data_IF_688521355955
#
_entry.id   IF_688521355955
#
_cell.length_a   1.000
_cell.length_b   1.000
_cell.length_c   1.000
_cell.angle_alpha   90.00
_cell.angle_beta   90.00
_cell.angle_gamma   90.00
#
_symmetry.space_group_name_H-M   'P 1'
#
loop_
_entity.id
_entity.type
_entity.pdbx_description
1 polymer ?
#
# COMPACT_ATOMS: atom_id res chain seq x y z
N UNK A 1 -19.38 32.23 -67.41
CA UNK A 1 -18.24 31.38 -66.55
C UNK A 1 -19.45 31.00 -65.49
N UNK A 2 -19.60 29.89 -65.61
CA UNK A 2 -20.69 29.45 -64.35
C UNK A 2 -19.44 29.00 -63.48
N UNK A 3 -19.05 29.42 -62.16
CA UNK A 3 -18.67 28.86 -61.04
C UNK A 3 -19.42 27.64 -60.14
N UNK A 4 -19.79 27.00 -60.42
CA UNK A 4 -19.96 25.99 -59.34
C UNK A 4 -19.77 26.30 -57.84
N UNK A 5 -20.35 26.52 -56.84
CA UNK A 5 -20.12 27.01 -55.08
C UNK A 5 -20.15 25.36 -54.79
N UNK A 6 -19.16 25.00 -54.20
CA UNK A 6 -19.72 23.96 -53.32
C UNK A 6 -20.68 23.96 -52.23
N UNK A 7 -21.67 23.01 -52.27
CA UNK A 7 -22.63 23.83 -50.82
C UNK A 7 -22.55 21.80 -50.10
N UNK A 8 -21.83 21.20 -50.06
CA UNK A 8 -21.46 19.89 -49.23
C UNK A 8 -20.93 20.64 -47.81
N UNK A 9 -21.53 19.93 -47.04
CA UNK A 9 -20.67 20.40 -45.76
C UNK A 9 -19.67 19.33 -45.16
N UNK A 10 -18.85 19.50 -45.01
CA UNK A 10 -17.87 18.58 -44.33
C UNK A 10 -18.44 18.02 -43.05
N UNK A 11 -18.34 16.29 -42.83
CA UNK A 11 -18.56 15.51 -41.97
C UNK A 11 -17.71 14.62 -41.29
N UNK A 12 -17.81 14.80 -40.15
CA UNK A 12 -17.09 13.84 -39.00
C UNK A 12 -17.16 12.53 -39.57
N UNK A 13 -16.31 11.84 -40.56
CA UNK A 13 -16.42 10.32 -40.77
C UNK A 13 -15.98 9.08 -40.01
N UNK A 14 -14.96 9.55 -38.41
CA UNK A 14 -14.40 9.08 -37.52
C UNK A 14 -13.74 9.53 -36.15
N UNK A 15 -13.71 8.93 -35.08
CA UNK A 15 -13.00 9.57 -33.80
C UNK A 15 -12.09 8.41 -33.64
N UNK A 16 -10.67 8.76 -33.52
CA UNK A 16 -9.65 7.82 -33.61
C UNK A 16 -8.53 8.36 -33.11
N UNK A 17 -7.32 8.16 -32.54
CA UNK A 17 -6.46 8.37 -31.81
C UNK A 17 -4.75 7.64 -32.72
N UNK A 18 -3.55 8.83 -33.04
CA UNK A 18 -2.50 8.27 -33.19
C UNK A 18 -1.52 7.90 -32.22
N UNK A 19 -2.16 8.09 -31.18
CA UNK A 19 -1.74 7.17 -29.71
C UNK A 19 -2.14 6.15 -29.87
N UNK A 20 -1.12 5.42 -29.86
CA UNK A 20 -1.33 3.96 -29.92
C UNK A 20 -2.11 3.00 -28.53
N UNK A 21 -2.55 2.03 -28.57
CA UNK A 21 -3.42 1.23 -27.72
C UNK A 21 -2.69 0.90 -26.65
N UNK A 22 -3.28 1.23 -25.28
CA UNK A 22 -2.06 0.85 -24.08
C UNK A 22 -3.32 1.78 -22.76
N UNK A 23 -2.30 1.60 -21.95
CA UNK A 23 -2.56 2.01 -20.49
C UNK A 23 -1.77 3.24 -20.41
N UNK A 24 -2.36 4.91 -20.19
CA UNK A 24 -1.63 6.49 -20.08
C UNK A 24 -1.81 6.76 -18.29
N UNK A 25 -0.44 7.28 -18.08
CA UNK A 25 -0.45 7.71 -16.49
C UNK A 25 -0.93 9.23 -16.73
N UNK A 26 -0.43 9.33 -15.81
CA UNK A 26 -0.79 11.50 -15.17
C UNK A 26 0.17 11.69 -16.10
N UNK A 27 -0.20 13.02 -17.11
CA UNK A 27 1.10 13.91 -17.82
C UNK A 27 1.13 13.15 -19.20
N UNK A 28 1.20 11.82 -19.80
CA UNK A 28 1.17 11.56 -20.64
C UNK A 28 -0.02 11.80 -21.81
N UNK A 29 0.34 12.38 -22.93
CA UNK A 29 -0.06 13.15 -24.10
C UNK A 29 -0.94 11.68 -25.05
N UNK A 30 -2.44 12.25 -24.92
CA UNK A 30 -3.17 11.21 -26.12
C UNK A 30 -3.84 12.18 -27.20
N UNK A 31 -3.05 11.68 -28.60
CA UNK A 31 -3.61 12.64 -29.34
C UNK A 31 -4.76 11.95 -30.28
N UNK A 32 -6.02 12.74 -30.13
CA UNK A 32 -7.34 12.17 -30.64
C UNK A 32 -7.19 13.20 -31.81
N UNK A 33 -7.78 12.42 -33.04
CA UNK A 33 -7.75 12.96 -34.09
C UNK A 33 -9.16 12.69 -34.90
N UNK A 34 -9.61 13.26 -35.24
CA UNK A 34 -11.34 13.72 -36.04
C UNK A 34 -10.69 14.26 -37.52
N UNK A 35 -11.01 12.58 -38.19
CA UNK A 35 -10.94 12.77 -39.28
C UNK A 35 -12.30 13.33 -40.38
N UNK A 36 -12.25 14.05 -41.18
CA UNK A 36 -13.71 15.05 -41.37
C UNK A 36 -13.46 14.53 -43.58
N UNK A 37 -14.72 14.42 -44.34
CA UNK A 37 -14.46 14.13 -45.40
C UNK A 37 -13.99 14.87 -46.70
N UNK A 38 -13.74 16.33 -46.20
CA UNK A 38 -13.07 17.09 -47.15
C UNK A 38 -12.03 18.27 -46.09
N UNK A 39 -10.90 18.75 -46.69
CA UNK A 39 -10.64 19.43 -45.74
C UNK A 39 -11.26 20.97 -45.11
N UNK A 40 -11.06 21.36 -43.66
CA UNK A 40 -11.68 22.29 -43.04
C UNK A 40 -10.48 23.33 -42.38
N UNK A 41 -11.11 24.67 -42.95
CA UNK A 41 -10.70 25.60 -41.84
C UNK A 41 -10.94 26.05 -40.57
N UNK A 42 -9.67 26.10 -39.79
CA UNK A 42 -10.60 26.16 -37.93
C UNK A 42 -10.47 27.51 -37.68
N UNK A 43 -11.45 28.38 -36.94
CA UNK A 43 -11.14 29.42 -36.22
C UNK A 43 -11.52 29.33 -34.75
N UNK A 44 -10.71 29.76 -33.92
CA UNK A 44 -11.23 30.15 -32.50
C UNK A 44 -10.52 28.65 -31.66
N UNK A 45 -11.09 28.57 -30.72
CA UNK A 45 -10.18 26.99 -29.90
C UNK A 45 -12.02 26.02 -29.74
N UNK A 46 -12.01 25.47 -30.96
CA UNK A 46 -13.26 24.31 -30.87
C UNK A 46 -12.61 23.31 -29.14
N UNK A 47 -13.53 22.46 -29.27
CA UNK A 47 -13.47 21.97 -27.85
C UNK A 47 -13.80 20.57 -27.94
N UNK A 48 -13.12 19.20 -27.58
CA UNK A 48 -13.77 18.32 -27.34
C UNK A 48 -13.96 17.51 -26.06
N UNK A 49 -15.20 16.76 -25.51
CA UNK A 49 -15.02 16.62 -24.24
C UNK A 49 -14.86 14.88 -24.17
N UNK A 50 -13.90 14.62 -23.43
CA UNK A 50 -13.54 12.89 -23.66
C UNK A 50 -14.46 12.93 -22.35
N UNK A 51 -14.67 11.88 -21.60
CA UNK A 51 -15.77 10.74 -20.79
C UNK A 51 -13.82 10.36 -20.09
N UNK A 52 -13.52 10.86 -19.15
CA UNK A 52 -12.24 10.90 -18.28
C UNK A 52 -12.49 10.38 -16.52
N UNK A 53 -14.30 9.82 -16.39
CA UNK A 53 -15.12 9.80 -15.00
C UNK A 53 -15.30 10.63 -14.22
N UNK A 54 -15.52 11.01 -12.97
CA UNK A 54 -16.19 11.95 -12.73
C UNK A 54 -16.15 13.31 -12.82
N UNK A 55 -14.73 13.67 -13.51
CA UNK A 55 -14.66 14.61 -14.21
C UNK A 55 -13.94 14.63 -15.79
N UNK A 56 -15.00 14.86 -16.78
CA UNK A 56 -14.94 15.07 -17.54
C UNK A 56 -13.21 16.24 -18.21
N UNK A 57 -12.64 15.29 -19.12
CA UNK A 57 -11.74 16.26 -19.87
C UNK A 57 -12.25 17.34 -20.75
N UNK A 58 -11.85 18.35 -20.56
CA UNK A 58 -12.15 19.26 -22.33
C UNK A 58 -11.09 19.77 -22.87
N UNK A 59 -10.56 19.57 -24.00
CA UNK A 59 -9.64 19.21 -24.64
C UNK A 59 -9.75 20.71 -25.94
N UNK A 60 -8.85 21.72 -25.41
CA UNK A 60 -8.50 22.30 -26.49
C UNK A 60 -8.44 22.01 -27.82
N UNK A 61 -9.24 22.42 -29.52
CA UNK A 61 -8.42 22.44 -30.95
C UNK A 61 -6.82 22.79 -30.72
N UNK A 62 -6.09 21.37 -31.22
CA UNK A 62 -4.99 21.58 -31.19
C UNK A 62 -4.01 21.99 -32.88
N UNK A 63 -4.63 21.52 -33.31
CA UNK A 63 -3.73 21.36 -34.80
C UNK A 63 -4.61 20.44 -35.90
N UNK A 64 -4.61 20.99 -37.36
CA UNK A 64 -4.96 20.67 -38.53
C UNK A 64 -5.83 21.14 -39.42
N UNK A 65 -5.73 23.23 -39.27
CA UNK A 65 -6.50 23.52 -39.62
C UNK A 65 -6.20 23.52 -41.47
N UNK A 66 -7.02 23.77 -42.49
CA UNK A 66 -6.57 23.11 -43.86
C UNK A 66 -6.21 21.92 -43.91
N UNK A 67 -6.94 21.32 -43.32
CA UNK A 67 -6.55 19.43 -43.81
C UNK A 67 -7.85 18.85 -43.57
N UNK A 68 -7.70 17.44 -43.85
CA UNK A 68 -9.08 16.47 -43.62
C UNK A 68 -9.00 16.14 -42.32
N UNK A 69 -8.01 16.18 -41.24
CA UNK A 69 -7.90 15.86 -39.85
C UNK A 69 -7.49 16.91 -38.63
N UNK A 70 -8.59 17.11 -37.86
CA UNK A 70 -8.03 17.74 -36.77
C UNK A 70 -7.94 17.19 -35.47
N UNK A 71 -6.92 17.80 -34.94
CA UNK A 71 -5.90 16.66 -33.43
C UNK A 71 -6.36 17.62 -32.31
N UNK A 72 -6.65 16.90 -31.74
CA UNK A 72 -6.78 17.45 -30.10
C UNK A 72 -5.91 16.37 -29.33
N UNK A 73 -4.75 17.19 -28.23
CA UNK A 73 -3.96 16.95 -27.68
C UNK A 73 -4.41 16.73 -26.08
N UNK A 74 -4.84 15.69 -25.66
CA UNK A 74 -5.21 15.62 -24.47
C UNK A 74 -3.99 14.65 -23.66
N UNK A 75 -3.97 15.65 -22.35
CA UNK A 75 -2.83 15.45 -21.34
C UNK A 75 -3.91 14.70 -19.95
N UNK A 76 -3.07 13.52 -19.89
CA UNK A 76 -4.27 12.69 -18.36
C UNK A 76 -3.74 13.78 -17.01
N UNK A 77 -4.31 14.29 -16.69
CA UNK A 77 -4.82 15.05 -15.05
C UNK A 77 -4.84 13.68 -14.26
N UNK A 78 -4.65 13.73 -12.82
CA UNK A 78 -4.67 13.53 -11.42
C UNK A 78 -6.02 13.46 -11.60
N UNK A 79 -6.81 11.84 -11.19
CA UNK A 79 -7.86 11.72 -11.08
C UNK A 79 -9.03 10.98 -12.12
N UNK A 80 -8.41 11.36 -12.96
CA UNK A 80 -8.99 10.73 -14.48
C UNK A 80 -9.05 9.30 -14.49
N UNK A 81 -10.08 8.88 -14.69
CA UNK A 81 -9.67 7.13 -14.83
C UNK A 81 -10.81 6.86 -15.77
N UNK A 82 -10.19 6.15 -17.05
CA UNK A 82 -11.16 5.48 -18.07
C UNK A 82 -10.79 4.05 -18.20
N UNK A 83 -11.45 3.18 -18.40
CA UNK A 83 -11.08 1.78 -19.17
C UNK A 83 -11.14 1.32 -20.55
N UNK A 84 -11.97 2.46 -21.05
CA UNK A 84 -11.54 2.79 -23.11
C UNK A 84 -12.02 4.04 -23.25
N UNK A 85 -11.12 5.05 -23.38
CA UNK A 85 -11.22 6.15 -23.30
C UNK A 85 -12.42 6.42 -24.93
N UNK A 86 -13.21 7.28 -24.35
CA UNK A 86 -14.51 7.31 -25.27
C UNK A 86 -14.66 9.57 -24.95
N UNK A 87 -15.32 10.33 -25.81
CA UNK A 87 -16.33 11.56 -26.08
C UNK A 87 -17.46 11.22 -25.35
N UNK A 88 -18.25 11.84 -24.62
CA UNK A 88 -18.86 11.98 -23.67
C UNK A 88 -20.36 11.64 -24.34
N UNK A 89 -20.76 12.74 -25.78
CA UNK A 89 -21.98 12.13 -26.40
C UNK A 89 -21.51 12.78 -27.89
N UNK A 90 -22.28 12.08 -28.66
CA UNK A 90 -22.69 12.41 -30.41
C UNK A 90 -22.28 13.96 -30.54
N UNK A 91 -22.30 14.88 -29.58
CA UNK A 91 -22.09 16.70 -29.61
C UNK A 91 -21.01 16.73 -28.59
N UNK A 92 -19.79 15.96 -28.14
CA UNK A 92 -18.58 16.11 -27.76
C UNK A 92 -18.09 17.07 -28.45
N UNK A 93 -17.92 17.01 -29.86
CA UNK A 93 -17.33 18.18 -30.59
C UNK A 93 -18.09 19.35 -30.79
N UNK A 94 -17.32 20.39 -29.74
CA UNK A 94 -18.01 21.95 -29.86
C UNK A 94 -16.81 22.96 -30.59
N UNK A 95 -18.37 24.06 -30.91
CA UNK A 95 -16.81 24.98 -31.57
C UNK A 95 -16.68 26.21 -30.70
N UNK A 96 -17.15 26.31 -29.37
CA UNK A 96 -16.39 27.28 -28.10
C UNK A 96 -16.03 28.53 -28.94
N UNK A 97 -17.36 29.02 -29.29
CA UNK A 97 -17.05 30.82 -30.02
C UNK A 97 -16.24 30.34 -31.17
N UNK A 98 -15.44 29.31 -32.01
CA UNK A 98 -14.86 29.02 -33.40
C UNK A 98 -15.56 28.68 -34.28
N UNK A 99 -15.03 28.34 -35.26
CA UNK A 99 -16.19 27.83 -36.71
C UNK A 99 -14.90 26.58 -37.05
N UNK A 100 -15.44 25.72 -37.70
CA UNK A 100 -14.91 24.60 -38.43
C UNK A 100 -15.95 24.36 -40.25
N UNK A 101 -15.20 24.72 -40.93
CA UNK A 101 -15.66 25.34 -42.14
C UNK A 101 -15.01 24.78 -43.52
N UNK A 102 -15.65 24.20 -44.88
CA UNK A 102 -14.53 23.95 -45.66
C UNK A 102 -14.65 25.23 -46.36
N UNK A 103 -13.34 25.05 -47.50
CA UNK A 103 -12.79 26.52 -48.10
C UNK A 103 -14.17 27.22 -48.96
N UNK A 104 -15.08 26.61 -49.26
CA UNK A 104 -16.53 27.45 -49.66
C UNK A 104 -17.26 28.26 -48.77
N UNK A 105 -16.85 27.75 -47.82
CA UNK A 105 -18.01 28.33 -46.15
C UNK A 105 -18.73 27.80 -45.80
N UNK A 106 -18.82 26.38 -46.35
CA UNK A 106 -19.79 25.44 -45.62
C UNK A 106 -19.41 25.58 -44.54
N UNK A 107 -20.48 25.28 -43.21
CA UNK A 107 -20.51 24.96 -41.90
C UNK A 107 -20.20 23.17 -41.84
N UNK A 108 -19.28 22.73 -41.28
CA UNK A 108 -18.91 21.55 -40.98
C UNK A 108 -20.09 20.61 -39.75
N UNK A 109 -20.70 19.69 -40.31
CA UNK A 109 -21.41 19.07 -39.31
C UNK A 109 -20.32 17.96 -38.13
N UNK A 110 -20.47 18.51 -36.92
CA UNK A 110 -20.03 18.33 -35.64
C UNK A 110 -20.39 16.87 -35.12
N UNK A 111 -21.71 16.15 -35.67
CA UNK A 111 -22.49 15.19 -34.84
C UNK A 111 -21.14 13.86 -35.20
N UNK A 112 -20.83 13.08 -33.86
CA UNK A 112 -19.75 12.36 -33.90
C UNK A 112 -20.67 10.85 -33.81
N UNK A 113 -20.58 9.78 -33.69
CA UNK A 113 -21.34 8.10 -33.64
C UNK A 113 -21.37 8.44 -32.06
N UNK A 114 -22.62 7.41 -31.71
CA UNK A 114 -22.63 7.24 -30.62
C UNK A 114 -21.40 7.07 -29.73
N UNK A 115 -20.92 6.88 -28.61
CA UNK A 115 -19.76 6.49 -27.87
C UNK A 115 -20.01 5.17 -27.92
N UNK A 116 -18.69 4.05 -28.18
CA UNK A 116 -18.80 2.80 -28.22
C UNK A 116 -19.48 2.20 -29.79
N UNK A 117 -19.86 3.11 -30.62
CA UNK A 117 -20.38 3.05 -31.80
C UNK A 117 -19.30 2.99 -33.00
N UNK A 118 -19.45 2.13 -33.96
CA UNK A 118 -18.09 1.63 -34.61
C UNK A 118 -17.59 2.27 -35.54
N UNK A 119 -17.45 3.92 -35.28
CA UNK A 119 -16.56 5.15 -35.40
C UNK A 119 -16.29 5.48 -34.53
N UNK A 120 -16.66 5.81 -33.34
CA UNK A 120 -16.32 6.11 -32.35
C UNK A 120 -14.91 5.98 -31.55
N UNK A 121 -14.29 6.89 -30.53
CA UNK A 121 -13.19 6.58 -29.81
C UNK A 121 -12.71 4.88 -29.48
N UNK A 122 -13.71 4.90 -28.74
CA UNK A 122 -13.54 3.39 -27.45
C UNK A 122 -13.55 1.90 -28.37
N UNK A 123 -14.20 2.86 -30.03
CA UNK A 123 -14.32 1.51 -30.96
C UNK A 123 -13.37 0.86 -32.01
N UNK A 124 -12.80 2.18 -31.78
CA UNK A 124 -11.80 2.45 -32.57
C UNK A 124 -9.75 2.45 -32.32
N UNK A 125 -9.89 2.38 -31.06
CA UNK A 125 -8.65 2.43 -30.07
C UNK A 125 -9.16 1.54 -28.65
N UNK A 126 -7.90 1.36 -27.89
CA UNK A 126 -7.95 0.54 -27.01
C UNK A 126 -7.58 1.08 -25.68
N UNK A 127 -7.65 2.62 -25.32
CA UNK A 127 -7.15 3.40 -24.92
C UNK A 127 -7.06 3.80 -22.92
N UNK A 128 -6.80 3.04 -22.42
CA UNK A 128 -7.23 3.02 -20.97
C UNK A 128 -6.33 4.15 -20.67
N UNK A 129 -7.37 5.17 -19.34
CA UNK A 129 -6.25 6.41 -18.71
C UNK A 129 -6.84 5.99 -17.15
N UNK A 130 -5.73 6.08 -16.65
CA UNK A 130 -5.33 5.98 -15.53
C UNK A 130 -4.65 7.11 -14.66
N UNK A 131 -5.45 7.90 -14.43
CA UNK A 131 -4.73 9.40 -13.43
C UNK A 131 -4.42 9.34 -12.27
N UNK A 132 -4.56 7.84 -11.51
CA UNK A 132 -4.83 7.58 -9.41
C UNK A 132 -3.34 7.42 -9.62
N UNK A 133 -2.42 8.02 -8.32
CA UNK A 133 -1.46 6.98 -8.15
C UNK A 133 -1.67 6.67 -6.54
N UNK A 134 -0.53 5.16 -7.04
CA UNK A 134 -0.80 4.39 -5.67
C UNK A 134 -0.25 4.81 -4.27
N UNK A 135 -1.32 4.47 -3.38
CA UNK A 135 -0.78 5.42 -2.18
C UNK A 135 -1.21 4.26 -0.96
N UNK A 136 -0.30 4.23 -0.13
CA UNK A 136 0.06 3.19 1.08
C UNK A 136 -1.47 3.35 2.04
N UNK A 137 -2.19 2.48 2.17
CA UNK A 137 -3.17 2.19 2.91
C UNK A 137 -3.19 1.65 4.06
N UNK A 138 -2.23 0.17 4.47
CA UNK A 138 -1.83 0.19 5.54
C UNK A 138 -0.32 -0.50 5.46
N UNK A 139 0.26 -0.68 6.52
CA UNK A 139 1.98 -0.72 6.66
C UNK A 139 1.64 -2.17 7.97
N UNK A 140 2.89 -2.71 7.55
CA UNK A 140 2.80 -3.80 8.74
C UNK A 140 4.39 -4.13 8.68
N UNK A 141 5.33 -4.32 10.26
CA UNK A 141 4.99 -3.74 10.90
C UNK A 141 4.14 -2.28 10.94
N UNK A 142 2.80 -2.10 11.67
CA UNK A 142 2.33 -0.88 11.92
C UNK A 142 3.48 0.32 11.93
N UNK A 143 2.66 1.55 11.46
CA UNK A 143 3.66 2.52 11.90
C UNK A 143 3.41 2.72 13.75
N UNK A 144 4.85 3.28 14.11
CA UNK A 144 4.89 3.20 15.97
C UNK A 144 4.64 2.31 16.02
N UNK A 145 4.68 1.01 15.78
CA UNK A 145 4.23 -0.31 16.72
C UNK A 145 5.60 -0.58 17.94
N UNK A 146 5.56 -0.87 19.25
CA UNK A 146 6.59 -1.02 19.93
C UNK A 146 7.11 -2.75 20.05
N UNK A 147 6.31 -3.33 19.77
CA UNK A 147 6.47 -5.17 20.03
C UNK A 147 6.82 -5.78 18.62
N UNK A 148 7.26 -5.18 17.58
CA UNK A 148 7.06 -6.00 16.22
C UNK A 148 7.94 -6.87 16.00
N UNK A 149 7.42 -8.15 15.48
CA UNK A 149 8.20 -9.26 15.51
C UNK A 149 9.55 -9.10 14.88
N UNK A 150 10.83 -9.58 15.36
CA UNK A 150 12.03 -9.07 14.39
C UNK A 150 12.69 -9.80 13.15
N UNK A 151 11.94 -10.73 13.40
CA UNK A 151 11.70 -11.65 12.02
C UNK A 151 10.51 -11.78 10.81
N UNK A 152 9.46 -10.59 11.34
CA UNK A 152 8.46 -10.38 10.23
C UNK A 152 8.69 -9.82 9.07
N UNK A 153 8.50 -10.58 8.22
CA UNK A 153 8.24 -9.01 6.13
C UNK A 153 7.72 -7.85 7.28
N UNK A 154 8.28 -7.19 6.35
CA UNK A 154 7.69 -5.80 5.85
C UNK A 154 6.71 -6.03 4.75
N UNK A 155 5.60 -5.49 5.00
CA UNK A 155 4.22 -5.44 3.98
C UNK A 155 3.48 -3.95 3.57
N UNK A 156 3.60 -3.45 2.70
CA UNK A 156 2.52 -2.12 2.34
C UNK A 156 1.72 -3.26 1.22
N UNK A 157 0.53 -2.19 2.03
CA UNK A 157 -0.97 -2.69 0.96
C UNK A 157 -1.46 -1.24 0.20
N UNK A 158 -1.54 -1.08 -0.39
CA UNK A 158 -1.51 -0.05 -1.21
C UNK A 158 -3.16 0.11 -2.03
N UNK A 159 -3.55 1.51 -2.36
CA UNK A 159 -5.01 1.67 -2.49
C UNK A 159 -5.23 0.85 -3.92
N UNK A 160 -4.54 0.39 -4.58
CA UNK A 160 -4.50 -0.29 -5.88
C UNK A 160 -3.46 -1.37 -6.36
N UNK A 161 -3.73 -1.74 -7.49
CA UNK A 161 -3.14 -3.09 -7.79
C UNK A 161 -1.01 -2.66 -7.97
N UNK A 162 -0.24 -2.81 -7.72
CA UNK A 162 1.34 -2.14 -7.70
C UNK A 162 2.15 -3.33 -8.97
N UNK A 163 3.37 -2.77 -9.27
CA UNK A 163 4.33 -3.12 -10.09
C UNK A 163 5.16 -2.80 -9.23
N UNK A 164 6.49 -3.07 -9.32
CA UNK A 164 8.01 -2.70 -9.48
C UNK A 164 8.32 -2.10 -10.05
N UNK A 165 8.59 -1.27 -9.75
CA UNK A 165 9.35 0.39 -10.37
C UNK A 165 10.93 0.01 -10.42
N UNK A 166 11.29 1.62 -9.37
CA UNK A 166 13.00 1.82 -9.49
C UNK A 166 12.99 2.18 -8.40
N UNK A 167 14.81 2.11 -7.65
CA UNK A 167 15.10 2.68 -6.93
C UNK A 167 14.80 1.64 -5.86
N UNK A 168 15.25 2.17 -4.45
CA UNK A 168 15.46 1.63 -2.97
C UNK A 168 14.53 1.63 -2.24
N UNK A 169 13.90 0.52 -1.61
CA UNK A 169 13.25 0.60 0.03
C UNK A 169 14.67 0.35 0.95
N UNK A 170 14.72 1.23 1.94
CA UNK A 170 16.06 1.23 2.68
C UNK A 170 15.52 1.29 3.97
N UNK A 171 15.99 -0.15 5.00
CA UNK A 171 15.27 0.22 6.45
C UNK A 171 16.61 0.61 7.41
N UNK A 172 16.71 1.46 8.32
CA UNK A 172 17.47 2.74 8.83
C UNK A 172 17.41 1.92 10.21
N UNK A 173 17.99 1.77 11.48
CA UNK A 173 18.04 2.20 13.09
C UNK A 173 18.11 4.11 13.26
N UNK A 174 16.50 3.82 13.91
CA UNK A 174 16.40 5.26 14.17
C UNK A 174 17.51 5.83 15.76
N UNK A 175 18.04 5.12 15.89
CA UNK A 175 19.36 5.99 16.77
C UNK A 175 19.82 6.36 16.40
N UNK A 176 20.55 6.02 15.12
CA UNK A 176 21.90 6.87 14.46
C UNK A 176 21.71 7.10 13.14
N UNK A 177 20.48 7.17 12.62
CA UNK A 177 20.27 6.70 11.11
C UNK A 177 21.10 5.92 10.09
N UNK A 178 22.16 5.02 10.95
CA UNK A 178 22.66 3.62 9.79
C UNK A 178 21.62 2.65 9.41
N UNK A 179 22.10 2.45 8.28
CA UNK A 179 21.30 1.94 6.82
C UNK A 179 21.70 0.47 7.67
N UNK A 180 20.45 -0.53 8.09
CA UNK A 180 20.46 -1.45 8.36
C UNK A 180 20.53 -2.51 7.14
N UNK A 181 19.76 -2.03 5.88
CA UNK A 181 19.77 -2.78 4.48
C UNK A 181 19.07 -2.11 3.52
N UNK A 182 19.53 -2.04 2.53
CA UNK A 182 19.02 -1.22 1.13
C UNK A 182 18.32 -2.43 0.32
N UNK A 183 17.11 -2.02 -0.08
CA UNK A 183 16.54 -3.28 -1.10
C UNK A 183 16.06 -2.54 -2.26
N UNK A 184 16.64 -2.95 -3.51
CA UNK A 184 16.27 -2.78 -4.64
C UNK A 184 15.09 -3.23 -5.10
N UNK A 185 14.11 -2.43 -5.62
CA UNK A 185 12.42 -2.56 -6.48
C UNK A 185 12.54 -3.66 -6.85
N UNK A 186 13.37 -4.26 -7.81
CA UNK A 186 13.60 -5.36 -8.71
C UNK A 186 14.24 -6.87 -7.67
N UNK A 187 14.89 -6.55 -6.95
CA UNK A 187 15.17 -7.76 -5.96
C UNK A 187 13.87 -8.65 -5.26
N UNK A 188 14.02 -10.13 -5.57
CA UNK A 188 13.78 -11.13 -5.13
C UNK A 188 12.97 -11.19 -3.71
N UNK A 189 13.62 -10.46 -3.11
CA UNK A 189 12.95 -9.60 -1.45
C UNK A 189 11.99 -9.48 -2.19
N UNK A 190 11.26 -8.91 -2.60
CA UNK A 190 10.17 -8.17 -2.77
C UNK A 190 8.92 -8.79 -3.35
N UNK A 191 8.15 -9.40 -2.74
CA UNK A 191 7.23 -10.13 -3.94
C UNK A 191 5.81 -9.59 -3.76
N UNK A 192 5.38 -9.24 -5.14
CA UNK A 192 4.12 -7.78 -5.58
C UNK A 192 2.99 -9.40 -5.50
N UNK A 193 2.04 -9.16 -5.02
CA UNK A 193 0.39 -9.83 -5.08
C UNK A 193 -0.64 -8.68 -5.31
N UNK A 194 -0.86 -8.45 -6.61
CA UNK A 194 -2.07 -7.64 -6.55
C UNK A 194 -2.03 -6.02 -6.04
N UNK A 195 -1.96 -5.64 -5.12
CA UNK A 195 -2.20 -4.34 -4.37
C UNK A 195 -1.03 -4.68 -2.96
N UNK A 196 -0.76 -5.62 -3.05
CA UNK A 196 0.02 -5.60 -1.64
C UNK A 196 2.15 -6.06 -2.10
N UNK A 197 2.31 -5.42 -1.38
CA UNK A 197 4.14 -5.76 -1.34
C UNK A 197 4.41 -6.21 -0.46
N UNK A 198 5.35 -7.52 -0.42
CA UNK A 198 6.02 -8.12 1.16
C UNK A 198 7.41 -8.00 0.67
N UNK A 199 8.10 -7.61 1.80
CA UNK A 199 9.45 -7.34 1.50
C UNK A 199 10.03 -8.35 2.31
N UNK A 200 11.13 -8.94 2.34
CA UNK A 200 11.70 -9.84 3.43
C UNK A 200 13.40 -9.49 3.39
N UNK A 201 13.57 -9.03 4.40
CA UNK A 201 14.98 -8.60 4.84
C UNK A 201 15.75 -10.09 4.95
N UNK A 202 17.25 -9.80 4.60
CA UNK A 202 17.92 -10.76 4.52
C UNK A 202 18.04 -11.78 5.68
N UNK A 203 18.07 -10.55 6.85
CA UNK A 203 18.19 -11.08 7.84
C UNK A 203 17.26 -10.45 9.16
N UNK A 204 17.05 -11.14 10.02
CA UNK A 204 16.14 -11.02 11.32
C UNK A 204 16.92 -9.65 11.93
N UNK A 205 15.63 -8.53 12.06
CA UNK A 205 16.31 -7.29 13.17
C UNK A 205 16.82 -7.71 14.13
N UNK A 206 17.67 -6.88 14.49
CA UNK A 206 17.94 -6.78 16.42
C UNK A 206 16.81 -6.54 17.21
N UNK A 207 16.46 -7.20 17.79
CA UNK A 207 15.60 -6.87 19.38
C UNK A 207 15.54 -5.63 19.83
N UNK A 208 14.25 -5.53 20.62
CA UNK A 208 14.22 -4.23 21.54
C UNK A 208 15.02 -2.80 20.87
N UNK A 209 15.01 -2.54 19.63
CA UNK A 209 15.53 -1.68 18.42
C UNK A 209 14.39 -1.28 17.76
N UNK A 210 14.61 0.37 17.71
CA UNK A 210 13.51 1.12 16.67
C UNK A 210 14.21 1.27 15.37
N UNK A 211 13.46 0.71 14.34
CA UNK A 211 13.96 1.05 12.70
C UNK A 211 12.72 1.70 12.12
N UNK A 212 13.03 2.68 11.31
CA UNK A 212 12.04 3.44 10.08
C UNK A 212 12.78 2.82 8.82
N UNK A 213 11.49 2.83 7.95
CA UNK A 213 12.10 2.25 6.36
C UNK A 213 11.88 3.65 5.73
N UNK A 214 12.45 3.67 4.74
CA UNK A 214 11.92 4.70 3.16
C UNK A 214 11.88 4.33 2.48
N UNK A 215 11.44 4.29 1.62
CA UNK A 215 10.46 4.20 0.40
C UNK A 215 11.15 5.44 -0.66
N UNK A 216 12.18 5.07 -1.54
CA UNK A 216 11.96 6.46 -2.54
C UNK A 216 10.98 6.26 -3.54
N UNK A 217 10.23 7.66 -4.05
CA UNK A 217 9.38 7.63 -4.99
C UNK A 217 9.66 6.73 -6.32
N UNK A 218 8.72 6.03 -6.72
CA UNK A 218 8.76 5.33 -8.19
C UNK A 218 9.29 3.61 -7.42
N UNK A 219 9.93 3.18 -6.39
CA UNK A 219 9.95 1.60 -5.82
C UNK A 219 8.38 1.11 -6.32
N UNK A 220 7.52 1.76 -6.19
CA UNK A 220 6.07 1.16 -6.74
C UNK A 220 5.39 1.92 -7.39
N UNK A 221 5.09 1.36 -8.48
CA UNK A 221 4.35 1.87 -9.20
C UNK A 221 2.69 1.15 -9.70
N UNK A 222 1.49 2.07 -10.40
CA UNK A 222 0.56 1.42 -10.97
C UNK A 222 0.79 0.18 -11.93
N UNK A 223 -0.54 -0.17 -12.69
CA UNK A 223 0.05 -0.81 -14.21
C UNK A 223 0.00 0.11 -14.99
N UNK A 224 -0.19 1.82 -14.79
CA UNK A 224 0.10 2.60 -15.94
C UNK A 224 1.12 3.54 -15.90
N UNK A 225 2.02 2.71 -14.55
CA UNK A 225 3.15 3.78 -14.57
C UNK A 225 2.82 5.08 -13.70
N UNK A 226 1.77 5.44 -13.12
CA UNK A 226 1.99 6.12 -11.97
C UNK A 226 2.76 5.97 -10.94
N UNK A 227 3.70 6.82 -10.23
CA UNK A 227 4.73 6.09 -9.50
C UNK A 227 4.07 6.50 -8.11
N UNK A 228 4.23 5.44 -7.00
CA UNK A 228 4.25 5.57 -5.71
C UNK A 228 5.08 6.99 -4.92
N UNK A 229 4.54 7.75 -4.92
CA UNK A 229 5.20 9.07 -4.02
C UNK A 229 6.30 8.98 -2.97
N UNK A 230 5.99 7.50 -2.13
CA UNK A 230 7.42 6.66 -1.73
C UNK A 230 7.16 7.30 -0.06
N UNK A 231 7.59 7.07 0.84
CA UNK A 231 8.04 7.42 2.26
C UNK A 231 9.64 8.15 2.70
N UNK A 232 9.54 8.58 2.78
CA UNK A 232 10.64 9.71 3.10
C UNK A 232 11.33 10.41 4.21
N UNK A 233 10.64 10.14 4.95
CA UNK A 233 10.62 10.51 6.37
C UNK A 233 10.87 9.75 7.26
N UNK A 234 11.51 9.84 8.56
CA UNK A 234 11.75 8.89 9.47
C UNK A 234 10.72 8.29 10.26
N UNK A 235 9.31 9.28 10.43
CA UNK A 235 7.87 9.22 10.63
C UNK A 235 6.89 8.88 10.39
N UNK A 236 7.27 8.40 8.87
CA UNK A 236 6.00 7.69 7.86
C UNK A 236 5.95 6.20 7.94
N UNK A 237 6.79 5.53 8.32
CA UNK A 237 6.60 4.08 8.87
C UNK A 237 8.08 3.97 9.73
N UNK A 238 7.88 3.83 10.94
CA UNK A 238 8.68 3.27 12.45
C UNK A 238 8.05 2.37 12.53
N UNK A 239 9.20 1.73 13.99
CA UNK A 239 8.41 0.44 14.79
C UNK A 239 9.37 0.13 15.60
N UNK A 240 9.46 -0.13 16.72
CA UNK A 240 10.31 -1.13 17.53
C UNK A 240 10.50 -2.35 17.36
N UNK A 241 10.98 -3.18 17.69
CA UNK A 241 11.22 -4.62 17.95
C UNK A 241 10.93 -5.06 19.22
N UNK A 242 10.35 -6.24 19.46
CA UNK A 242 9.82 -6.58 20.52
C UNK A 242 11.25 -7.33 21.06
N UNK A 243 11.54 -6.77 22.69
CA UNK A 243 12.64 -7.89 23.44
C UNK A 243 12.54 -9.03 22.69
N UNK A 244 13.88 -10.03 23.38
CA UNK A 244 13.80 -11.21 22.86
C UNK A 244 13.02 -11.63 24.05
N UNK A 245 12.58 -13.28 24.15
CA UNK A 245 11.56 -13.77 24.88
C UNK A 245 12.13 -14.15 25.57
N UNK A 246 12.43 -14.31 26.83
CA UNK A 246 13.23 -14.93 27.93
C UNK A 246 12.88 -16.79 27.83
N UNK A 247 13.96 -17.55 27.61
CA UNK A 247 14.14 -19.03 27.46
C UNK A 247 15.16 -19.50 28.54
N UNK A 248 15.79 -18.23 29.27
CA UNK A 248 16.43 -18.87 30.19
C UNK A 248 15.85 -19.73 31.51
N UNK A 249 16.19 -20.87 32.30
CA UNK A 249 14.93 -20.93 33.29
C UNK A 249 15.77 -20.85 34.63
N UNK A 250 14.80 -20.39 35.94
CA UNK A 250 15.38 -20.13 37.12
C UNK A 250 16.72 -20.67 37.50
N UNK A 251 17.72 -20.28 38.19
CA UNK A 251 18.94 -20.95 38.28
C UNK A 251 18.55 -21.29 39.82
N UNK A 252 18.70 -22.36 39.96
CA UNK A 252 18.70 -23.43 41.53
C UNK A 252 19.88 -23.22 42.59
N UNK A 253 21.09 -22.48 41.42
CA UNK A 253 22.44 -22.99 42.20
C UNK A 253 22.74 -22.58 43.59
N UNK A 254 22.14 -21.99 44.14
CA UNK A 254 22.06 -21.00 45.54
C UNK A 254 20.92 -21.12 46.19
N UNK A 255 19.88 -22.07 45.44
CA UNK A 255 18.78 -22.00 45.96
C UNK A 255 18.37 -23.21 46.90
N UNK A 256 17.85 -22.38 48.21
CA UNK A 256 17.07 -22.87 49.23
C UNK A 256 15.83 -22.90 49.76
N UNK A 257 15.20 -24.20 49.53
CA UNK A 257 13.53 -24.58 49.60
C UNK A 257 13.49 -24.97 51.75
N UNK A 258 12.94 -24.46 51.97
CA UNK A 258 12.46 -24.91 53.67
C UNK A 258 11.22 -25.16 53.54
N UNK A 259 11.10 -25.69 54.55
CA UNK A 259 9.12 -26.32 54.81
C UNK A 259 8.76 -26.02 56.29
N UNK A 260 9.73 -24.92 56.88
CA UNK A 260 10.17 -24.31 58.16
C UNK A 260 9.54 -22.59 58.25
N UNK A 261 9.34 -22.19 59.16
CA UNK A 261 9.10 -21.14 59.04
C UNK A 261 10.34 -19.70 58.72
N UNK A 262 11.77 -20.40 58.62
CA UNK A 262 12.89 -19.91 58.34
C UNK A 262 14.29 -20.59 58.34
N UNK A 263 13.80 -22.12 58.68
CA UNK A 263 15.27 -23.03 57.97
C UNK A 263 14.08 -24.12 57.72
N UNK A 264 15.17 -25.35 56.76
CA UNK A 264 14.88 -26.65 56.73
C UNK A 264 14.01 -27.55 58.03
N UNK A 265 13.12 -28.29 57.90
CA UNK A 265 12.97 -28.82 59.46
C UNK A 265 12.63 -30.12 58.76
N UNK A 266 13.32 -31.03 59.21
CA UNK A 266 13.08 -32.78 59.05
C UNK A 266 11.46 -32.90 59.46
N UNK A 267 11.28 -32.17 60.46
CA UNK A 267 9.83 -32.30 61.44
C UNK A 267 9.01 -31.04 62.07
N UNK A 268 7.76 -31.13 62.01
CA UNK A 268 6.77 -29.95 62.25
C UNK A 268 6.35 -30.65 62.98
N UNK A 269 5.87 -29.84 64.50
CA UNK A 269 5.06 -30.72 66.07
C UNK A 269 3.60 -29.53 65.73
N UNK A 270 3.24 -29.43 64.70
CA UNK A 270 1.94 -28.59 64.19
C UNK A 270 1.02 -29.38 63.90
N UNK A 271 -0.39 -29.36 63.85
CA UNK A 271 -1.02 -30.61 63.25
C UNK A 271 -2.16 -29.71 62.61
N UNK A 272 -1.76 -28.11 62.91
CA UNK A 272 -2.61 -27.32 61.69
C UNK A 272 -1.94 -26.59 60.70
N UNK A 273 -0.56 -26.46 60.32
CA UNK A 273 0.43 -26.01 59.81
C UNK A 273 1.62 -26.28 59.32
N UNK A 274 1.52 -26.12 57.55
CA UNK A 274 2.58 -26.42 57.14
C UNK A 274 3.09 -24.95 56.76
N UNK A 275 4.27 -24.76 55.91
CA UNK A 275 4.92 -23.54 55.87
C UNK A 275 5.92 -23.80 54.83
N UNK A 276 6.30 -22.87 53.58
CA UNK A 276 7.32 -23.25 52.76
C UNK A 276 7.88 -21.78 52.60
N UNK A 277 9.33 -21.60 52.37
CA UNK A 277 10.08 -20.93 51.88
C UNK A 277 11.45 -20.84 50.86
N UNK A 278 10.99 -20.05 49.88
CA UNK A 278 11.90 -19.67 48.74
C UNK A 278 13.21 -18.42 48.95
N UNK A 279 13.98 -19.05 49.33
CA UNK A 279 15.52 -18.19 48.81
C UNK A 279 16.73 -18.70 47.99
N UNK A 280 17.82 -17.42 47.63
CA UNK A 280 18.51 -17.95 46.32
C UNK A 280 18.38 -18.44 44.99
N UNK A 281 16.87 -18.47 44.90
CA UNK A 281 16.67 -18.54 43.10
C UNK A 281 17.06 -17.50 42.61
N UNK A 282 17.82 -17.33 41.64
CA UNK A 282 18.16 -15.90 40.64
C UNK A 282 17.72 -16.30 39.08
N UNK A 283 17.05 -15.29 38.54
CA UNK A 283 17.16 -15.50 36.70
C UNK A 283 17.32 -14.16 36.25
N UNK A 284 17.70 -14.10 35.29
CA UNK A 284 18.57 -12.57 34.06
C UNK A 284 17.04 -11.79 34.30
N UNK A 285 16.19 -12.16 34.09
CA UNK A 285 14.82 -11.32 34.25
C UNK A 285 14.01 -11.32 35.16
N UNK A 286 14.30 -12.51 36.22
CA UNK A 286 13.96 -12.49 37.69
C UNK A 286 12.62 -13.56 37.52
N UNK A 287 12.34 -13.81 39.00
CA UNK A 287 11.35 -14.98 39.10
C UNK A 287 10.49 -14.41 38.47
N UNK A 288 9.08 -15.64 38.39
CA UNK A 288 8.07 -15.03 37.86
C UNK A 288 7.08 -15.72 38.46
N UNK A 289 7.15 -17.08 39.32
CA UNK A 289 6.10 -17.51 40.44
C UNK A 289 7.14 -18.65 41.01
N UNK A 290 6.53 -18.62 42.56
CA UNK A 290 7.04 -19.47 43.36
C UNK A 290 5.73 -20.83 43.38
N UNK A 291 6.16 -21.91 43.19
CA UNK A 291 4.80 -23.13 43.45
C UNK A 291 5.26 -23.93 44.22
N UNK A 292 4.04 -24.42 44.94
CA UNK A 292 4.26 -25.65 46.03
C UNK A 292 3.06 -26.73 46.32
N UNK A 293 3.25 -27.75 46.38
CA UNK A 293 2.34 -28.67 46.84
C UNK A 293 2.48 -29.23 48.34
N UNK A 294 1.10 -30.20 49.03
CA UNK A 294 1.55 -30.90 50.02
C UNK A 294 0.91 -32.11 49.52
N UNK A 295 1.80 -33.30 50.08
CA UNK A 295 2.24 -34.82 50.19
C UNK A 295 2.15 -35.41 51.56
N UNK A 296 1.88 -36.30 51.62
CA UNK A 296 2.51 -37.49 52.59
C UNK A 296 3.66 -38.04 52.26
N UNK A 297 4.10 -38.62 50.84
CA UNK A 297 5.03 -38.88 50.12
C UNK A 297 5.97 -38.00 49.15
N UNK A 298 6.92 -38.41 49.03
CA UNK A 298 8.00 -37.61 48.29
C UNK A 298 7.68 -37.49 46.87
N UNK A 299 7.28 -35.75 46.27
CA UNK A 299 6.72 -35.63 45.27
C UNK A 299 4.81 -35.77 45.29
N UNK A 300 4.55 -36.08 46.44
CA UNK A 300 3.15 -36.40 46.60
C UNK A 300 2.16 -35.21 46.39
N UNK A 301 1.25 -34.59 45.74
CA UNK A 301 0.59 -33.58 45.96
C UNK A 301 -1.29 -33.53 46.36
N UNK A 302 -1.92 -34.88 46.92
CA UNK A 302 -2.48 -35.78 47.35
C UNK A 302 -3.40 -34.51 49.12
N UNK A 303 -2.73 -33.71 49.30
CA UNK A 303 -3.20 -32.90 50.56
C UNK A 303 -3.17 -31.38 49.75
N UNK A 304 -2.46 -30.83 49.07
CA UNK A 304 -2.47 -30.19 48.22
C UNK A 304 -2.00 -30.22 47.16
N UNK A 305 -2.55 -29.36 45.67
CA UNK A 305 -2.07 -29.67 44.51
C UNK A 305 -1.18 -28.24 44.00
N UNK A 306 -0.18 -28.38 43.72
CA UNK A 306 0.53 -27.37 43.00
C UNK A 306 -0.30 -26.21 42.91
N UNK A 307 -0.03 -24.88 44.32
CA UNK A 307 -0.78 -23.84 44.11
C UNK A 307 0.69 -23.16 43.94
N UNK A 308 0.21 -21.91 42.99
CA UNK A 308 1.30 -20.81 43.14
C UNK A 308 1.02 -19.60 44.24
N UNK A 309 1.61 -18.88 44.48
CA UNK A 309 2.67 -18.06 45.36
C UNK A 309 2.70 -16.76 44.62
N UNK A 310 3.07 -16.68 43.48
CA UNK A 310 3.89 -15.09 42.79
C UNK A 310 4.98 -15.15 43.14
N UNK A 311 5.45 -14.14 43.06
CA UNK A 311 6.40 -13.67 43.68
C UNK A 311 7.03 -14.08 44.95
N UNK A 312 5.36 -14.37 45.75
CA UNK A 312 6.37 -14.38 47.52
C UNK A 312 6.74 -15.43 47.76
N UNK A 313 7.74 -14.77 48.29
CA UNK A 313 8.87 -16.10 48.89
C UNK A 313 8.66 -16.74 49.71
N UNK A 314 7.54 -16.86 50.63
CA UNK A 314 6.93 -17.77 51.73
C UNK A 314 5.48 -18.09 51.01
N UNK A 315 4.94 -19.11 52.09
CA UNK A 315 3.87 -20.03 51.66
C UNK A 315 3.57 -20.65 52.96
N UNK A 316 2.11 -20.41 53.37
CA UNK A 316 1.60 -21.67 54.04
C UNK A 316 0.26 -21.49 54.29
N UNK A 317 -0.23 -22.32 54.71
CA UNK A 317 -1.44 -23.35 55.21
C UNK A 317 -1.61 -23.34 56.26
N UNK A 318 -2.66 -23.09 56.27
CA UNK A 318 -3.43 -23.38 58.17
C UNK A 318 -4.72 -24.16 57.95
N UNK A 319 -5.03 -24.84 57.17
CA UNK A 319 -5.99 -25.20 56.99
C UNK A 319 -6.06 -26.52 56.96
N UNK A 320 -4.73 -27.13 57.30
CA UNK A 320 -5.01 -28.65 57.20
C UNK A 320 -5.40 -29.53 58.75
N UNK A 321 -6.11 -30.51 58.36
CA UNK A 321 -6.56 -31.43 59.41
C UNK A 321 -6.00 -32.71 59.53
N UNK A 322 -4.40 -32.90 59.89
CA UNK A 322 -3.98 -34.06 59.60
C UNK A 322 -4.39 -35.44 61.22
#
# INVERSE_FOLDING_TARGET
EITTTDVTAPIVSSVTSSTADGSYKIGDVIAVTIPFSESVTVTGTPQLTLETGDADAVVDYSSGSGSTILTFNYTVASGQINSDLDYTSTSALALNSGTIKDAAGNAATLTLSSPGGGTSLGSNKDIVVDGIIPTASTLSPADDATAASPNSNLTITFSEDVAAGSGNLIIKKSSDDSEYESISASSDKIALSGNVATVNPAKDMETSTAYYVTVASGVFKDVAGNEYAGITDATGWNFTTAAEADVTAPSATSAVVNDGSTTDVDTINTTKTIKANWSGFTDDIGIASYDWAIGSTSGGTEVKEWTSVGNVTTATDSTLTL
#
